data_IF_221944441647
#
_entry.id   IF_221944441647
#
_cell.length_a   1.000
_cell.length_b   1.000
_cell.length_c   1.000
_cell.angle_alpha   90.00
_cell.angle_beta   90.00
_cell.angle_gamma   90.00
#
_symmetry.space_group_name_H-M   'P 1'
#
loop_
_entity.id
_entity.type
_entity.pdbx_description
1 polymer ?
#
# COMPACT_ATOMS: atom_id res chain seq x y z
N UNK A 1 53.51 -29.71 41.92
CA UNK A 1 52.83 -28.95 41.74
C UNK A 1 51.59 -28.92 41.49
N UNK A 2 52.06 -30.12 39.88
CA UNK A 2 50.45 -30.14 39.08
C UNK A 2 49.59 -31.27 39.68
N UNK A 3 49.71 -31.25 40.89
CA UNK A 3 48.52 -32.77 41.26
C UNK A 3 47.69 -31.73 42.41
N UNK A 4 48.18 -30.42 42.88
CA UNK A 4 47.05 -29.70 43.89
C UNK A 4 46.68 -28.93 43.13
N UNK A 5 46.85 -28.92 42.04
CA UNK A 5 45.98 -27.46 41.06
C UNK A 5 45.37 -28.67 40.10
N UNK A 6 45.31 -29.73 40.24
CA UNK A 6 44.09 -30.55 39.34
C UNK A 6 42.99 -30.95 40.17
N UNK A 7 43.51 -31.55 41.91
CA UNK A 7 42.54 -31.63 43.13
C UNK A 7 41.67 -30.39 43.39
N UNK A 8 42.25 -28.68 43.11
CA UNK A 8 41.65 -27.29 43.31
C UNK A 8 40.38 -27.03 42.02
N UNK A 9 40.95 -27.71 41.00
CA UNK A 9 40.37 -27.75 39.50
C UNK A 9 39.19 -28.54 39.99
N UNK A 10 39.22 -30.24 39.70
CA UNK A 10 38.34 -30.68 40.60
C UNK A 10 37.03 -30.51 41.55
N UNK A 11 37.86 -29.95 42.99
CA UNK A 11 37.50 -29.53 44.10
C UNK A 11 36.02 -27.87 43.18
N UNK A 12 36.39 -27.52 42.63
CA UNK A 12 35.61 -26.58 42.16
C UNK A 12 34.20 -27.11 41.18
N UNK A 13 34.52 -27.86 40.01
CA UNK A 13 33.88 -28.51 39.47
C UNK A 13 33.17 -29.08 40.30
N UNK A 14 33.19 -30.04 41.09
CA UNK A 14 32.91 -30.54 42.18
C UNK A 14 31.76 -30.02 42.45
N UNK A 15 32.01 -29.21 43.34
CA UNK A 15 30.81 -27.94 43.95
C UNK A 15 29.74 -27.45 43.31
N UNK A 16 30.01 -27.22 41.71
CA UNK A 16 29.54 -26.28 40.84
C UNK A 16 28.18 -27.50 40.47
N UNK A 17 28.44 -28.72 39.94
CA UNK A 17 27.73 -29.80 39.55
C UNK A 17 26.68 -30.09 40.62
N UNK A 18 27.07 -30.17 42.13
CA UNK A 18 26.39 -29.83 43.37
C UNK A 18 25.28 -29.11 43.33
N UNK A 19 25.49 -27.66 43.12
CA UNK A 19 25.40 -26.50 42.74
C UNK A 19 23.35 -26.64 41.80
N UNK A 20 24.43 -27.28 40.89
CA UNK A 20 23.84 -27.23 39.32
C UNK A 20 23.74 -28.75 38.83
N UNK A 21 22.66 -29.77 38.97
CA UNK A 21 22.59 -31.11 38.54
C UNK A 21 22.41 -31.09 37.04
N UNK A 22 21.61 -30.11 36.58
CA UNK A 22 21.60 -30.14 35.51
C UNK A 22 22.83 -29.50 34.52
N UNK A 23 23.58 -29.29 34.72
CA UNK A 23 24.63 -28.36 34.13
C UNK A 23 25.47 -29.70 33.05
N UNK A 24 26.27 -28.68 32.21
CA UNK A 24 26.40 -29.50 31.05
C UNK A 24 28.28 -28.78 30.80
N UNK A 25 29.25 -29.72 30.44
CA UNK A 25 30.46 -29.19 30.37
C UNK A 25 30.79 -27.77 29.45
N UNK A 26 29.84 -27.45 28.75
CA UNK A 26 29.72 -26.10 28.46
C UNK A 26 29.73 -25.42 29.34
N UNK A 27 28.43 -25.21 30.06
CA UNK A 27 28.42 -23.95 31.41
C UNK A 27 29.44 -24.61 32.35
N UNK A 28 29.77 -25.29 32.60
CA UNK A 28 31.33 -25.10 33.54
C UNK A 28 32.47 -24.86 33.34
N UNK A 29 32.98 -24.97 31.65
CA UNK A 29 33.78 -23.97 30.82
C UNK A 29 33.69 -22.50 31.24
N UNK A 30 32.04 -22.42 30.74
CA UNK A 30 31.95 -20.69 30.66
C UNK A 30 32.21 -20.31 32.11
N UNK A 31 32.03 -21.11 33.35
CA UNK A 31 31.35 -20.00 34.61
C UNK A 31 33.35 -20.03 35.31
N UNK A 32 33.31 -21.67 35.06
CA UNK A 32 34.72 -21.65 35.82
C UNK A 32 35.88 -21.60 35.23
N UNK A 33 36.13 -21.65 34.04
CA UNK A 33 37.17 -21.36 32.82
C UNK A 33 37.75 -23.19 32.63
N UNK A 34 37.28 -23.79 33.13
CA UNK A 34 37.71 -25.17 33.29
C UNK A 34 37.22 -26.11 32.24
N UNK A 35 38.31 -26.47 30.85
CA UNK A 35 37.71 -28.19 30.59
C UNK A 35 37.19 -28.76 31.15
N UNK A 36 36.21 -29.72 31.45
CA UNK A 36 36.22 -30.84 32.42
C UNK A 36 36.78 -32.09 31.92
N UNK A 37 37.23 -32.40 30.75
CA UNK A 37 38.43 -33.31 30.30
C UNK A 37 39.78 -32.95 30.54
N UNK A 38 40.20 -31.55 30.95
CA UNK A 38 41.36 -31.35 31.33
C UNK A 38 41.33 -31.38 33.29
N UNK A 39 40.19 -32.13 33.86
CA UNK A 39 40.14 -32.56 35.19
C UNK A 39 39.83 -33.62 35.37
N UNK A 40 39.00 -34.56 34.26
CA UNK A 40 38.27 -35.66 34.46
C UNK A 40 38.91 -36.55 33.23
N UNK A 41 39.30 -37.64 33.21
CA UNK A 41 39.88 -38.33 32.08
C UNK A 41 38.37 -39.03 31.66
N UNK A 42 37.01 -39.38 32.33
CA UNK A 42 36.37 -39.72 31.60
C UNK A 42 35.25 -38.61 31.50
N UNK A 43 35.71 -37.53 31.65
CA UNK A 43 34.94 -36.29 31.45
C UNK A 43 34.13 -35.73 32.23
N UNK A 44 32.68 -35.73 31.77
CA UNK A 44 31.48 -35.63 32.67
C UNK A 44 30.92 -36.47 33.40
N UNK A 45 31.01 -37.87 33.27
CA UNK A 45 30.76 -38.95 33.67
C UNK A 45 31.77 -39.05 35.04
N UNK A 46 32.87 -39.00 35.15
CA UNK A 46 33.67 -38.91 36.06
C UNK A 46 33.00 -37.59 37.55
N UNK A 47 33.50 -36.90 36.70
CA UNK A 47 32.58 -35.16 37.19
C UNK A 47 31.40 -35.97 37.95
N UNK A 48 30.24 -36.21 37.25
CA UNK A 48 29.34 -36.60 38.26
C UNK A 48 29.15 -38.21 39.34
N UNK A 49 29.69 -38.70 38.93
CA UNK A 49 30.32 -39.48 39.99
C UNK A 49 30.75 -39.01 40.70
N UNK A 50 32.07 -38.07 41.12
CA UNK A 50 32.74 -37.93 42.09
C UNK A 50 32.30 -36.87 42.92
N UNK A 51 31.04 -35.92 42.34
CA UNK A 51 30.09 -35.49 42.73
C UNK A 51 29.12 -36.39 43.53
N UNK A 52 28.78 -37.35 43.67
CA UNK A 52 27.88 -38.08 44.09
C UNK A 52 26.38 -37.59 43.64
N UNK A 53 26.31 -37.27 42.45
CA UNK A 53 25.16 -37.41 41.52
C UNK A 53 24.48 -37.92 40.55
N UNK A 54 23.41 -38.53 40.42
CA UNK A 54 23.15 -39.10 39.22
C UNK A 54 22.97 -38.23 37.75
N UNK A 55 23.85 -38.51 36.87
CA UNK A 55 23.71 -38.04 36.03
C UNK A 55 22.40 -37.91 34.84
N UNK A 56 21.87 -36.76 34.70
CA UNK A 56 20.50 -37.13 34.08
C UNK A 56 20.96 -37.36 32.34
N UNK A 57 21.90 -37.52 32.04
CA UNK A 57 22.55 -37.58 30.56
C UNK A 57 23.46 -38.90 30.87
N UNK A 58 22.69 -39.89 29.64
CA UNK A 58 23.72 -41.21 29.11
C UNK A 58 24.66 -40.88 28.52
N UNK A 59 26.19 -40.94 28.61
CA UNK A 59 27.07 -40.71 28.12
C UNK A 59 27.19 -41.64 27.30
N UNK A 60 26.90 -43.21 27.63
CA UNK A 60 27.37 -43.87 26.87
C UNK A 60 27.18 -43.96 25.27
N UNK A 61 28.34 -43.52 24.15
CA UNK A 61 28.04 -43.22 23.26
C UNK A 61 27.52 -44.42 22.30
N UNK A 62 26.29 -44.45 21.42
CA UNK A 62 25.55 -45.21 20.81
C UNK A 62 26.77 -45.55 19.57
N UNK A 63 26.63 -47.03 19.20
CA UNK A 63 27.24 -47.38 17.93
C UNK A 63 26.24 -46.81 16.77
N UNK A 64 26.74 -46.82 15.74
CA UNK A 64 26.34 -47.01 14.38
C UNK A 64 24.58 -47.58 14.02
N UNK A 65 25.26 -49.08 14.71
CA UNK A 65 24.10 -50.30 14.08
C UNK A 65 23.14 -49.91 15.37
N UNK A 66 23.31 -49.31 16.51
CA UNK A 66 22.12 -49.17 17.61
C UNK A 66 21.16 -48.15 16.86
N UNK A 67 22.01 -47.18 16.77
CA UNK A 67 21.42 -45.69 16.12
C UNK A 67 20.66 -46.22 15.18
N UNK A 68 21.09 -47.01 14.00
CA UNK A 68 20.04 -48.12 12.59
C UNK A 68 19.36 -48.19 13.27
N UNK A 69 19.21 -49.43 13.99
CA UNK A 69 17.80 -49.92 15.10
C UNK A 69 16.79 -49.09 15.43
N UNK A 70 17.49 -47.89 16.05
CA UNK A 70 16.24 -47.17 17.05
C UNK A 70 15.50 -46.05 16.12
N UNK A 71 16.34 -45.98 15.01
CA UNK A 71 15.98 -44.88 13.93
C UNK A 71 14.92 -46.22 12.76
N UNK A 72 14.71 -47.49 12.35
CA UNK A 72 13.85 -48.20 11.73
C UNK A 72 13.01 -48.18 12.70
N UNK A 73 13.45 -48.77 13.68
CA UNK A 73 11.73 -48.97 14.95
C UNK A 73 11.05 -47.80 14.92
N UNK A 74 12.09 -46.51 15.10
CA UNK A 74 11.01 -45.43 14.88
C UNK A 74 9.84 -45.39 13.57
N UNK A 75 10.33 -45.52 12.45
CA UNK A 75 10.15 -45.24 11.12
C UNK A 75 9.09 -46.08 10.61
N UNK A 76 8.85 -47.53 11.39
CA UNK A 76 8.25 -48.67 11.37
C UNK A 76 6.74 -48.26 12.15
N UNK A 77 6.85 -47.63 13.65
CA UNK A 77 6.01 -47.31 14.22
C UNK A 77 5.42 -46.02 13.66
N UNK A 78 6.23 -45.05 12.88
CA UNK A 78 5.52 -43.61 12.64
C UNK A 78 5.55 -43.79 10.75
N UNK A 79 5.21 -44.16 10.14
CA UNK A 79 5.73 -44.44 8.66
C UNK A 79 5.59 -42.97 7.81
N UNK A 80 4.97 -42.12 8.14
CA UNK A 80 4.16 -40.71 7.44
C UNK A 80 5.57 -40.06 8.31
N UNK A 81 5.91 -40.12 9.14
CA UNK A 81 6.97 -39.01 9.67
C UNK A 81 8.07 -38.24 8.57
N UNK A 82 8.33 -37.46 8.91
CA UNK A 82 10.05 -36.72 8.11
C UNK A 82 11.47 -36.11 8.74
N UNK A 83 12.47 -36.84 8.38
CA UNK A 83 13.16 -36.97 8.91
C UNK A 83 13.75 -35.54 10.05
N UNK A 84 13.56 -34.56 9.75
CA UNK A 84 13.50 -33.61 10.87
C UNK A 84 12.73 -34.04 11.96
N UNK A 85 11.80 -34.87 12.10
CA UNK A 85 10.47 -35.00 13.52
C UNK A 85 11.77 -36.48 13.76
N UNK A 86 12.14 -37.12 13.27
CA UNK A 86 12.55 -38.48 13.42
C UNK A 86 13.57 -38.21 14.44
N UNK A 87 14.70 -37.22 13.73
CA UNK A 87 16.11 -36.84 14.05
C UNK A 87 15.48 -35.76 15.47
N UNK A 88 14.51 -35.32 16.21
CA UNK A 88 13.91 -34.41 17.04
C UNK A 88 13.35 -35.51 18.10
N UNK A 89 13.02 -36.57 17.92
CA UNK A 89 12.26 -37.48 18.98
C UNK A 89 13.24 -38.72 19.18
N UNK A 90 13.95 -39.33 18.47
CA UNK A 90 14.99 -40.18 18.80
C UNK A 90 16.47 -39.05 19.04
N UNK A 91 16.63 -38.06 18.99
CA UNK A 91 17.63 -37.04 19.21
C UNK A 91 18.98 -37.92 18.48
N UNK A 92 18.90 -38.44 17.64
CA UNK A 92 19.64 -38.86 16.46
C UNK A 92 19.73 -38.35 15.47
N UNK A 93 20.44 -37.96 14.62
CA UNK A 93 20.83 -37.00 13.64
C UNK A 93 20.65 -38.17 12.50
N UNK A 94 19.64 -38.43 11.18
CA UNK A 94 19.18 -39.47 10.39
C UNK A 94 20.74 -39.62 9.50
N UNK A 95 21.73 -38.35 8.95
CA UNK A 95 22.94 -38.58 8.29
C UNK A 95 24.27 -39.24 9.34
N UNK A 96 23.98 -39.32 10.76
CA UNK A 96 24.80 -39.64 11.21
C UNK A 96 24.58 -41.53 11.17
N UNK A 97 23.49 -41.73 11.17
CA UNK A 97 23.15 -43.43 10.90
C UNK A 97 22.92 -43.85 9.18
N UNK A 98 22.63 -43.31 8.67
CA UNK A 98 22.43 -43.57 7.23
C UNK A 98 22.74 -42.05 6.41
N UNK A 99 22.72 -42.89 5.15
CA UNK A 99 23.88 -41.38 3.84
C UNK A 99 22.54 -40.59 3.66
N UNK A 100 21.00 -41.07 3.69
CA UNK A 100 19.73 -39.91 3.53
C UNK A 100 18.84 -40.88 3.69
N UNK A 101 17.78 -39.79 3.74
CA UNK A 101 16.43 -40.44 4.68
C UNK A 101 15.84 -41.84 4.22
N UNK A 102 15.91 -41.50 2.82
CA UNK A 102 15.42 -42.34 1.88
C UNK A 102 15.79 -43.98 2.01
N UNK A 103 16.98 -43.68 2.55
CA UNK A 103 17.76 -44.92 2.61
C UNK A 103 17.31 -45.59 4.07
N UNK A 104 17.58 -44.68 5.09
CA UNK A 104 16.79 -45.08 6.43
C UNK A 104 15.27 -45.86 6.06
N UNK A 105 14.46 -45.02 5.32
CA UNK A 105 12.91 -45.44 4.71
C UNK A 105 12.96 -47.32 4.15
N UNK A 106 14.15 -47.00 3.31
CA UNK A 106 14.25 -48.17 2.16
C UNK A 106 14.45 -49.44 3.25
N UNK A 107 15.87 -49.22 4.34
CA UNK A 107 16.11 -50.13 5.74
C UNK A 107 14.92 -50.62 6.68
N UNK A 108 14.00 -49.66 6.40
CA UNK A 108 13.06 -49.86 7.39
C UNK A 108 11.25 -50.56 7.04
N UNK A 109 11.78 -50.92 5.45
CA UNK A 109 10.53 -51.71 4.55
C UNK A 109 9.46 -50.67 4.27
N UNK A 110 9.83 -49.22 4.66
CA UNK A 110 8.61 -48.31 4.63
C UNK A 110 8.67 -47.43 3.22
N UNK A 111 7.37 -47.50 2.49
CA UNK A 111 7.34 -46.37 1.70
C UNK A 111 7.82 -45.09 2.05
N UNK A 112 8.81 -44.10 1.23
CA UNK A 112 9.16 -43.02 1.98
C UNK A 112 7.96 -41.91 1.55
N UNK A 113 7.70 -41.15 2.61
CA UNK A 113 6.20 -40.42 2.20
C UNK A 113 6.67 -38.83 1.80
N UNK A 114 7.25 -38.68 0.36
CA UNK A 114 7.80 -37.83 -0.22
C UNK A 114 6.24 -36.88 -0.58
N UNK A 115 6.16 -35.60 -0.60
CA UNK A 115 4.90 -34.52 -0.77
C UNK A 115 5.06 -35.12 -2.85
N UNK A 116 4.26 -35.24 -3.21
CA UNK A 116 3.68 -35.07 -4.78
C UNK A 116 4.50 -34.17 -5.55
N UNK A 117 5.04 -33.11 -5.62
CA UNK A 117 5.55 -31.81 -5.58
C UNK A 117 6.75 -32.14 -5.99
N UNK A 118 7.55 -32.60 -5.09
CA UNK A 118 8.95 -33.39 -5.35
C UNK A 118 9.53 -34.66 -6.42
N UNK A 119 7.99 -34.68 -7.11
CA UNK A 119 8.07 -35.80 -7.82
C UNK A 119 7.97 -35.00 -9.47
N UNK A 120 8.11 -33.72 -9.39
CA UNK A 120 7.86 -33.52 -11.12
C UNK A 120 9.03 -33.16 -11.16
N UNK A 121 9.44 -33.24 -12.43
CA UNK A 121 10.75 -32.92 -13.16
C UNK A 121 10.97 -31.33 -13.41
N UNK A 122 12.11 -31.02 -13.56
CA UNK A 122 12.04 -29.42 -13.95
C UNK A 122 11.34 -28.95 -14.89
N UNK A 123 11.40 -30.01 -15.94
CA UNK A 123 10.98 -29.86 -16.98
C UNK A 123 9.15 -29.42 -17.50
N UNK A 124 8.76 -30.76 -16.45
CA UNK A 124 7.02 -30.87 -16.17
C UNK A 124 7.09 -29.30 -15.53
N UNK A 125 7.87 -29.04 -14.52
CA UNK A 125 7.10 -27.47 -14.07
C UNK A 125 7.67 -26.35 -14.78
N UNK A 126 8.68 -26.46 -15.78
CA UNK A 126 8.85 -25.30 -16.44
C UNK A 126 7.41 -25.08 -17.67
N UNK A 127 6.78 -26.51 -18.36
CA UNK A 127 5.79 -26.51 -19.04
C UNK A 127 4.68 -25.93 -18.39
N UNK A 128 4.66 -26.38 -17.10
CA UNK A 128 3.56 -25.98 -16.59
C UNK A 128 3.44 -24.53 -16.17
N UNK A 129 4.62 -23.75 -15.75
CA UNK A 129 4.76 -22.01 -15.36
C UNK A 129 4.54 -21.59 -17.01
N UNK A 130 4.85 -21.67 -18.22
CA UNK A 130 4.65 -21.39 -18.95
C UNK A 130 2.93 -21.43 -19.71
N UNK A 131 2.91 -22.58 -19.77
CA UNK A 131 0.77 -22.90 -19.44
C UNK A 131 0.42 -22.08 -18.45
N UNK A 132 0.93 -21.23 -17.45
CA UNK A 132 0.10 -20.96 -16.48
C UNK A 132 -0.03 -19.20 -17.15
N UNK A 133 0.99 -18.68 -17.47
CA UNK A 133 1.42 -17.49 -18.31
C UNK A 133 0.90 -17.29 -19.31
N UNK A 134 0.51 -18.65 -20.19
CA UNK A 134 -0.63 -18.47 -21.23
C UNK A 134 -1.89 -18.12 -20.78
N UNK A 135 -2.56 -18.76 -19.99
CA UNK A 135 -3.50 -18.98 -19.26
C UNK A 135 -4.43 -17.93 -18.74
N UNK A 136 -3.35 -16.93 -18.42
CA UNK A 136 -3.12 -15.84 -17.72
C UNK A 136 -2.16 -15.13 -17.29
N UNK A 137 -1.75 -14.52 -18.30
CA UNK A 137 -0.30 -13.12 -18.01
C UNK A 137 -0.37 -12.27 -17.22
N UNK A 138 -1.68 -12.02 -16.42
CA UNK A 138 -1.69 -10.79 -15.48
C UNK A 138 -0.98 -11.60 -13.97
N UNK A 139 -1.05 -12.94 -13.72
CA UNK A 139 -0.25 -13.58 -12.82
C UNK A 139 0.49 -13.04 -12.33
N UNK A 140 0.85 -13.46 -10.75
CA UNK A 140 2.12 -12.62 -10.35
C UNK A 140 2.70 -14.06 -9.77
N UNK A 141 4.40 -13.73 -9.63
CA UNK A 141 5.12 -14.74 -9.29
C UNK A 141 4.65 -15.33 -8.18
N UNK A 142 4.03 -14.94 -7.44
CA UNK A 142 3.86 -15.51 -5.88
C UNK A 142 2.25 -16.74 -6.21
N UNK A 143 1.52 -16.01 -7.06
CA UNK A 143 -0.02 -17.28 -7.75
C UNK A 143 1.14 -17.97 -8.66
N UNK A 144 2.18 -17.75 -9.33
CA UNK A 144 2.45 -18.77 -10.22
C UNK A 144 3.02 -20.32 -9.43
N UNK A 145 4.06 -19.44 -8.42
CA UNK A 145 4.37 -20.32 -7.36
C UNK A 145 3.25 -21.61 -6.72
N UNK A 146 2.25 -20.48 -6.37
CA UNK A 146 1.91 -21.43 -5.45
C UNK A 146 0.90 -22.57 -6.22
N UNK A 147 0.61 -21.96 -7.32
CA UNK A 147 -0.05 -23.50 -8.29
C UNK A 147 0.81 -23.91 -9.06
N UNK A 148 2.14 -23.91 -9.39
CA UNK A 148 3.21 -24.68 -10.31
C UNK A 148 3.90 -25.62 -9.25
N UNK A 149 3.62 -24.81 -7.67
CA UNK A 149 4.79 -25.48 -6.72
C UNK A 149 6.47 -25.55 -6.50
N UNK A 150 6.90 -24.52 -7.44
CA UNK A 150 8.09 -24.34 -8.09
C UNK A 150 8.30 -22.70 -7.84
N UNK A 151 9.71 -22.30 -7.32
CA UNK A 151 9.45 -20.92 -8.22
C UNK A 151 10.23 -20.67 -9.08
N UNK A 152 9.95 -19.65 -10.12
CA UNK A 152 10.46 -19.30 -11.38
C UNK A 152 11.79 -18.80 -11.52
N UNK A 153 12.00 -18.08 -10.52
CA UNK A 153 13.70 -17.98 -10.74
C UNK A 153 14.44 -19.08 -10.74
N UNK A 154 13.90 -20.07 -10.15
CA UNK A 154 14.82 -21.40 -9.81
C UNK A 154 14.92 -22.55 -11.31
N UNK A 155 14.14 -22.25 -12.08
CA UNK A 155 13.70 -23.05 -13.42
C UNK A 155 14.38 -21.99 -14.28
N UNK A 156 14.00 -20.51 -14.80
CA UNK A 156 14.54 -19.90 -15.64
C UNK A 156 15.52 -18.57 -15.10
N UNK A 157 15.99 -18.69 -15.81
CA UNK A 157 17.12 -16.99 -15.53
C UNK A 157 15.81 -16.29 -14.96
N UNK A 158 15.58 -15.47 -15.53
CA UNK A 158 13.92 -14.59 -14.74
C UNK A 158 12.87 -15.34 -15.15
N UNK A 159 11.36 -14.49 -14.88
CA UNK A 159 10.44 -14.27 -15.11
C UNK A 159 10.13 -13.70 -16.66
N UNK A 160 11.21 -13.20 -17.06
CA UNK A 160 10.72 -12.15 -18.60
C UNK A 160 11.23 -13.68 -19.62
N UNK A 161 12.04 -14.90 -19.15
CA UNK A 161 12.50 -15.85 -20.14
C UNK A 161 11.31 -16.67 -20.37
N UNK A 162 10.15 -16.96 -19.08
CA UNK A 162 9.40 -17.80 -19.35
C UNK A 162 7.76 -17.11 -19.75
N UNK A 163 7.60 -15.76 -20.04
CA UNK A 163 6.63 -15.20 -20.74
C UNK A 163 7.48 -15.20 -22.53
N UNK A 164 8.62 -15.04 -22.56
CA UNK A 164 9.09 -15.47 -23.99
C UNK A 164 8.89 -16.51 -24.50
N UNK A 165 9.15 -17.31 -24.02
CA UNK A 165 9.09 -18.81 -23.96
C UNK A 165 7.31 -19.16 -24.29
N UNK A 166 6.46 -18.66 -23.61
CA UNK A 166 5.20 -18.73 -23.96
C UNK A 166 4.68 -17.59 -24.60
N UNK A 167 5.42 -17.21 -25.78
CA UNK A 167 5.35 -16.10 -26.62
C UNK A 167 4.44 -14.63 -26.34
N UNK A 168 4.26 -14.50 -25.35
CA UNK A 168 4.07 -13.08 -24.30
C UNK A 168 3.97 -12.09 -23.98
N UNK A 169 4.70 -10.95 -24.73
CA UNK A 169 5.30 -9.52 -24.25
C UNK A 169 5.36 -9.78 -22.84
N UNK A 170 6.67 -9.80 -21.88
CA UNK A 170 6.78 -9.49 -20.25
C UNK A 170 5.89 -8.18 -19.83
N UNK A 171 4.84 -8.21 -18.78
CA UNK A 171 4.44 -7.26 -18.35
C UNK A 171 4.77 -7.22 -16.82
N UNK A 172 5.11 -5.64 -16.42
CA UNK A 172 6.02 -5.66 -15.31
C UNK A 172 4.82 -5.56 -14.17
N UNK A 173 5.27 -5.68 -13.18
CA UNK A 173 4.04 -5.71 -11.51
C UNK A 173 3.41 -4.62 -11.62
N UNK A 174 4.18 -3.05 -11.89
CA UNK A 174 3.30 -2.38 -11.91
C UNK A 174 2.14 -2.17 -12.87
N UNK A 175 2.19 -2.68 -14.19
CA UNK A 175 1.68 -2.32 -15.34
C UNK A 175 0.38 -3.69 -15.13
N UNK A 176 0.55 -5.14 -14.15
CA UNK A 176 0.08 -5.85 -14.03
C UNK A 176 -1.32 -5.63 -13.24
N UNK A 177 -0.87 -4.90 -11.94
CA UNK A 177 -1.42 -4.39 -10.75
C UNK A 177 -2.66 -3.29 -11.44
N UNK A 178 -1.92 -2.55 -12.49
CA UNK A 178 -2.89 -1.75 -12.98
C UNK A 178 -3.74 -2.29 -14.15
N UNK A 179 -3.59 -3.07 -14.95
CA UNK A 179 -4.67 -4.11 -15.66
C UNK A 179 -5.46 -4.74 -14.94
N UNK A 180 -5.12 -5.68 -13.94
CA UNK A 180 -6.14 -6.08 -13.18
C UNK A 180 -7.24 -4.81 -12.44
N UNK A 181 -6.99 -3.93 -12.12
CA UNK A 181 -7.44 -2.60 -11.45
C UNK A 181 -8.54 -2.28 -12.63
N UNK A 182 -8.23 -2.27 -13.92
CA UNK A 182 -8.78 -1.49 -14.89
C UNK A 182 -9.97 -2.64 -15.13
N UNK A 183 -9.19 -4.05 -15.68
CA UNK A 183 -10.20 -5.06 -15.92
C UNK A 183 -11.14 -5.24 -14.35
N UNK A 184 -11.08 -5.14 -13.07
CA UNK A 184 -11.43 -4.79 -12.03
C UNK A 184 -13.21 -3.62 -12.16
N UNK A 185 -12.79 -2.77 -12.70
CA UNK A 185 -13.51 -1.68 -13.06
C UNK A 185 -14.52 -1.50 -13.93
N UNK A 186 -14.11 -2.04 -14.89
CA UNK A 186 -14.66 -2.57 -16.18
C UNK A 186 -15.92 -3.52 -16.19
N UNK A 187 -15.42 -4.78 -15.19
CA UNK A 187 -16.46 -5.80 -15.05
C UNK A 187 -17.40 -5.19 -14.09
N UNK A 188 -17.10 -4.33 -13.09
CA UNK A 188 -18.08 -3.73 -12.25
C UNK A 188 -19.44 -2.68 -12.55
N UNK A 189 -18.35 -2.30 -13.90
CA UNK A 189 -19.40 -1.24 -14.79
C UNK A 189 -20.57 -1.98 -15.66
N UNK A 190 -19.26 -3.27 -16.16
CA UNK A 190 -21.25 -3.94 -16.71
C UNK A 190 -21.88 -4.50 -16.18
N UNK A 191 -21.41 -5.05 -14.57
CA UNK A 191 -22.73 -5.81 -13.98
C UNK A 191 -23.32 -4.49 -12.93
N UNK A 192 -22.64 -3.38 -12.79
CA UNK A 192 -23.42 -2.26 -12.28
C UNK A 192 -23.29 -0.71 -13.25
N UNK A 193 -24.38 -1.00 -14.63
CA UNK A 193 -24.54 -0.12 -15.25
C UNK A 193 -24.90 1.86 -14.88
N UNK A 194 -25.61 1.62 -13.85
CA UNK A 194 -26.06 2.82 -13.25
C UNK A 194 -25.10 2.97 -11.64
N UNK A 195 -23.60 2.67 -12.24
CA UNK A 195 -22.85 3.20 -11.04
C UNK A 195 -22.39 4.73 -11.37
N UNK A 196 -22.54 5.39 -10.10
CA UNK A 196 -21.81 6.72 -9.84
C UNK A 196 -20.04 6.18 -9.52
N UNK A 197 -19.22 7.72 -9.82
CA UNK A 197 -18.17 7.34 -9.82
C UNK A 197 -17.47 7.30 -8.51
N UNK A 198 -18.50 7.58 -7.11
CA UNK A 198 -18.08 7.40 -6.19
C UNK A 198 -18.14 5.99 -5.56
N UNK A 199 -19.37 4.98 -6.25
CA UNK A 199 -19.89 3.62 -5.96
C UNK A 199 -18.57 2.87 -6.58
N UNK A 200 -17.94 3.22 -8.04
CA UNK A 200 -16.73 2.16 -8.67
C UNK A 200 -15.73 2.74 -7.26
N UNK A 201 -15.49 3.92 -7.21
CA UNK A 201 -14.17 3.85 -6.38
C UNK A 201 -14.04 3.09 -5.13
N UNK A 202 -14.95 3.34 -4.68
CA UNK A 202 -15.38 2.47 -3.32
C UNK A 202 -15.72 1.00 -3.71
N UNK A 203 -16.17 0.18 -4.12
CA UNK A 203 -16.25 -1.28 -4.89
C UNK A 203 -14.89 -1.74 -4.92
N UNK A 204 -14.15 -0.18 -6.09
CA UNK A 204 -12.97 -1.13 -6.59
C UNK A 204 -12.00 -0.45 -5.84
N UNK A 205 -12.01 -0.14 -4.80
CA UNK A 205 -11.03 0.52 -3.88
C UNK A 205 -9.47 1.13 -4.61
N UNK A 206 -9.88 2.49 -5.06
CA UNK A 206 -9.15 3.42 -6.11
C UNK A 206 -10.05 4.52 -7.17
N UNK A 207 -9.25 5.30 -7.53
CA UNK A 207 -9.40 6.29 -8.02
C UNK A 207 -9.84 6.12 -9.55
N UNK A 208 -11.12 6.12 -10.05
CA UNK A 208 -10.77 6.13 -11.63
C UNK A 208 -10.22 6.89 -12.49
N UNK A 209 -9.93 8.40 -11.72
CA UNK A 209 -9.02 9.04 -12.40
C UNK A 209 -8.09 8.83 -12.86
N UNK A 210 -7.10 7.94 -11.67
CA UNK A 210 -5.86 6.93 -11.63
C UNK A 210 -5.75 6.40 -12.78
N UNK A 211 -6.82 5.45 -13.01
CA UNK A 211 -6.57 4.15 -13.93
C UNK A 211 -6.66 4.88 -14.96
N UNK A 212 -7.57 5.54 -15.41
CA UNK A 212 -8.57 5.71 -16.87
C UNK A 212 -7.79 7.93 -17.48
N UNK A 213 -7.03 7.90 -18.23
CA UNK A 213 -7.36 8.96 -19.11
C UNK A 213 -8.63 10.20 -19.45
N UNK A 214 -9.13 9.34 -19.75
CA UNK A 214 -10.77 10.19 -20.00
C UNK A 214 -11.55 10.25 -18.68
N UNK A 215 -11.07 9.68 -17.41
CA UNK A 215 -12.35 9.20 -16.56
C UNK A 215 -13.37 8.54 -16.73
N UNK A 216 -14.09 8.06 -15.84
CA UNK A 216 -15.40 7.39 -15.64
C UNK A 216 -15.75 7.32 -16.82
N UNK A 217 -16.51 8.21 -17.99
CA UNK A 217 -16.22 7.92 -19.67
C UNK A 217 -15.39 6.90 -20.27
N UNK A 218 -14.58 6.95 -19.95
CA UNK A 218 -13.31 5.62 -20.62
C UNK A 218 -13.76 4.64 -19.60
N UNK A 219 -14.01 4.07 -18.66
CA UNK A 219 -14.65 3.16 -18.14
C UNK A 219 -15.94 2.22 -18.50
N UNK A 220 -16.27 3.43 -18.89
CA UNK A 220 -17.83 2.86 -19.63
C UNK A 220 -17.92 2.75 -20.88
N UNK A 221 -16.81 3.16 -21.45
CA UNK A 221 -17.08 2.66 -23.28
C UNK A 221 -16.24 1.60 -23.23
N UNK A 222 -15.01 1.42 -22.76
CA UNK A 222 -14.66 -0.05 -21.97
C UNK A 222 -15.48 -1.16 -21.82
N UNK A 223 -16.47 -0.69 -21.02
CA UNK A 223 -17.40 -1.29 -20.74
C UNK A 223 -18.08 -2.40 -21.81
N UNK A 224 -18.73 -0.91 -22.98
CA UNK A 224 -19.46 -1.57 -23.67
C UNK A 224 -20.87 -1.04 -22.71
N UNK A 225 -21.02 -0.02 -22.39
CA UNK A 225 -21.95 0.57 -21.26
C UNK A 225 -22.19 1.94 -21.68
N UNK A 226 -23.22 2.15 -22.05
CA UNK A 226 -24.20 3.77 -22.20
C UNK A 226 -23.58 4.57 -21.19
N UNK A 227 -22.98 5.20 -20.82
CA UNK A 227 -22.71 6.48 -19.88
C UNK A 227 -24.22 7.36 -19.28
N UNK A 228 -25.03 7.44 -18.18
CA UNK A 228 -25.60 7.95 -17.47
C UNK A 228 -25.90 8.84 -17.63
N UNK A 229 -25.74 9.75 -18.90
CA UNK A 229 -25.80 11.47 -18.98
C UNK A 229 -27.26 12.08 -18.35
N UNK A 230 -28.03 11.39 -17.75
CA UNK A 230 -28.93 12.12 -17.15
C UNK A 230 -28.83 12.39 -15.68
N UNK A 231 -27.82 11.59 -15.46
CA UNK A 231 -27.40 12.32 -13.75
C UNK A 231 -26.20 13.57 -13.74
N UNK A 232 -26.06 14.09 -14.64
CA UNK A 232 -25.24 15.06 -15.05
C UNK A 232 -25.68 16.10 -14.55
N UNK A 233 -26.19 16.27 -12.80
CA UNK A 233 -26.56 17.64 -12.99
C UNK A 233 -26.21 18.98 -13.44
N UNK A 234 -26.10 19.26 -14.68
CA UNK A 234 -26.09 20.23 -14.83
C UNK A 234 -26.55 21.79 -14.28
N UNK A 235 -25.50 22.30 -13.19
CA UNK A 235 -25.93 23.09 -12.82
C UNK A 235 -25.06 24.70 -12.86
N UNK A 236 -25.38 25.52 -12.72
CA UNK A 236 -24.84 27.15 -13.17
C UNK A 236 -24.13 27.30 -14.73
N UNK A 237 -22.97 27.54 -14.80
CA UNK A 237 -22.47 27.55 -15.92
C UNK A 237 -22.45 26.75 -17.04
N UNK A 238 -22.68 24.96 -16.53
CA UNK A 238 -23.05 24.15 -17.21
C UNK A 238 -24.18 23.73 -18.23
N UNK A 239 -25.20 25.09 -17.79
CA UNK A 239 -26.40 25.19 -18.79
C UNK A 239 -26.33 26.35 -19.69
N UNK A 240 -26.39 26.75 -20.99
CA UNK A 240 -25.73 27.42 -22.34
C UNK A 240 -26.94 28.64 -22.03
N UNK A 241 -28.41 28.28 -21.27
CA UNK A 241 -29.01 29.64 -20.82
C UNK A 241 -28.42 30.17 -19.91
N UNK A 242 -28.02 29.54 -18.67
CA UNK A 242 -27.74 30.24 -17.29
C UNK A 242 -26.14 31.45 -18.27
N UNK A 243 -25.24 30.64 -19.03
CA UNK A 243 -24.62 31.35 -18.96
C UNK A 243 -24.86 32.73 -19.89
N UNK A 244 -25.57 32.49 -21.00
CA UNK A 244 -26.21 33.86 -22.20
C UNK A 244 -26.75 34.77 -20.78
N UNK A 245 -27.72 34.06 -20.03
CA UNK A 245 -28.16 35.47 -18.92
C UNK A 245 -27.65 35.67 -18.20
N UNK A 246 -26.30 35.40 -17.44
CA UNK A 246 -25.20 36.30 -16.59
C UNK A 246 -24.34 36.62 -17.60
N UNK A 247 -24.04 36.82 -18.72
CA UNK A 247 -23.53 37.76 -19.46
C UNK A 247 -24.09 38.90 -20.22
N UNK A 248 -25.50 38.44 -20.60
CA UNK A 248 -26.48 39.77 -20.52
C UNK A 248 -26.29 40.74 -19.71
N UNK A 249 -26.80 40.45 -18.24
CA UNK A 249 -26.97 40.98 -16.98
C UNK A 249 -25.32 41.63 -16.27
N UNK A 250 -24.38 41.21 -16.62
CA UNK A 250 -22.79 41.40 -16.27
C UNK A 250 -22.49 42.70 -18.20
N UNK A 251 -23.04 42.66 -18.92
CA UNK A 251 -23.21 43.84 -20.02
C UNK A 251 -24.45 45.28 -19.95
N UNK A 252 -25.29 44.68 -19.19
CA UNK A 252 -26.38 45.82 -18.86
C UNK A 252 -25.78 46.80 -17.86
N UNK A 253 -25.17 45.76 -16.48
CA UNK A 253 -24.71 46.90 -15.73
C UNK A 253 -23.36 47.24 -15.90
N UNK A 254 -22.51 46.73 -17.03
CA UNK A 254 -21.45 47.86 -17.26
C UNK A 254 -21.49 48.79 -18.40
N UNK A 255 -22.68 48.70 -19.32
CA UNK A 255 -23.55 49.54 -20.07
C UNK A 255 -23.80 50.62 -18.95
N UNK A 256 -24.80 51.05 -17.85
CA UNK A 256 -25.36 51.41 -16.90
C UNK A 256 -24.04 52.49 -16.32
N UNK A 257 -22.91 51.49 -16.03
CA UNK A 257 -22.03 52.30 -15.33
C UNK A 257 -20.99 53.05 -15.92
N UNK A 258 -21.31 53.08 -17.56
CA UNK A 258 -20.55 53.79 -18.35
C UNK A 258 -21.42 55.67 -18.12
N UNK A 259 -22.24 55.26 -18.13
CA UNK A 259 -22.89 56.86 -17.51
C UNK A 259 -22.58 57.57 -16.52
N UNK A 260 -21.42 57.05 -15.35
CA UNK A 260 -20.69 57.34 -14.37
C UNK A 260 -19.49 57.31 -14.28
N UNK A 261 -18.62 57.11 -14.78
CA UNK A 261 -17.57 56.71 -14.97
C UNK A 261 -16.54 55.75 -16.26
N UNK A 262 -15.31 55.91 -16.18
CA UNK A 262 -14.82 54.72 -17.00
C UNK A 262 -15.00 53.30 -16.77
N UNK A 263 -15.30 52.36 -17.57
CA UNK A 263 -15.51 51.05 -17.40
C UNK A 263 -14.47 50.20 -18.34
N UNK A 264 -13.64 49.11 -17.64
CA UNK A 264 -13.02 48.26 -18.19
C UNK A 264 -13.45 47.01 -18.10
N UNK A 265 -14.00 46.42 -18.81
CA UNK A 265 -14.29 44.68 -18.29
C UNK A 265 -13.53 43.52 -18.60
N UNK A 266 -13.72 42.64 -17.96
CA UNK A 266 -13.07 41.50 -18.13
C UNK A 266 -11.66 41.68 -18.21
N UNK A 267 -10.96 42.01 -17.04
CA UNK A 267 -9.95 42.73 -16.98
C UNK A 267 -8.81 41.26 -15.87
N UNK A 268 -8.05 41.07 -16.35
CA UNK A 268 -7.19 40.08 -15.55
C UNK A 268 -6.48 40.85 -14.54
N UNK A 269 -6.51 39.78 -13.81
CA UNK A 269 -6.19 40.09 -12.51
C UNK A 269 -4.59 38.70 -12.12
N UNK A 270 -3.96 38.78 -11.31
CA UNK A 270 -2.70 37.48 -10.57
C UNK A 270 -3.77 36.50 -10.17
N UNK A 271 -4.98 36.63 -9.78
CA UNK A 271 -6.12 36.01 -9.22
C UNK A 271 -7.28 35.09 -10.42
N UNK A 272 -7.22 35.73 -11.43
CA UNK A 272 -8.31 35.45 -12.18
C UNK A 272 -8.64 36.68 -13.16
N UNK A 273 -9.76 36.73 -13.18
CA UNK A 273 -10.70 37.77 -14.25
C UNK A 273 -11.42 38.63 -13.67
N UNK A 274 -11.35 39.65 -13.31
CA UNK A 274 -12.57 40.71 -12.93
C UNK A 274 -13.72 41.15 -14.00
N UNK A 275 -14.75 40.90 -13.59
CA UNK A 275 -15.86 41.25 -14.39
C UNK A 275 -15.76 42.84 -15.20
N UNK A 276 -15.62 43.67 -13.64
CA UNK A 276 -15.36 44.98 -13.91
C UNK A 276 -14.45 45.79 -13.50
N UNK A 277 -13.08 46.56 -13.80
CA UNK A 277 -12.70 47.54 -13.48
C UNK A 277 -13.56 49.42 -13.29
N UNK A 278 -13.94 49.68 -12.42
CA UNK A 278 -14.53 51.20 -13.00
C UNK A 278 -13.82 51.95 -12.40
N UNK A 279 -13.40 53.33 -13.20
CA UNK A 279 -12.63 54.62 -12.92
C UNK A 279 -13.73 55.95 -12.97
N UNK A 280 -13.52 56.65 -11.86
CA UNK A 280 -14.26 57.72 -11.75
C UNK A 280 -13.10 58.74 -10.86
N UNK A 281 -12.87 59.76 -10.90
CA UNK A 281 -12.57 60.96 -10.60
C UNK A 281 -10.69 60.44 -10.45
N UNK A 282 -9.68 59.50 -10.89
CA UNK A 282 -8.73 58.76 -9.99
C UNK A 282 -8.48 57.75 -9.63
N UNK A 283 -9.67 57.82 -8.52
CA UNK A 283 -10.50 56.20 -7.94
C UNK A 283 -11.05 55.20 -8.77
N UNK A 284 -10.18 53.94 -8.49
CA UNK A 284 -10.45 52.84 -8.74
C UNK A 284 -11.60 51.81 -8.17
N UNK A 285 -12.50 51.26 -8.25
CA UNK A 285 -12.78 49.94 -7.84
C UNK A 285 -13.50 48.80 -8.69
N UNK A 286 -13.39 47.83 -8.05
CA UNK A 286 -13.43 46.62 -8.46
C UNK A 286 -14.84 46.06 -8.17
N UNK A 287 -15.98 45.54 -9.43
CA UNK A 287 -16.82 45.24 -10.10
C UNK A 287 -17.17 43.90 -10.17
N UNK A 288 -17.82 42.99 -9.56
CA UNK A 288 -17.79 41.68 -9.72
C UNK A 288 -19.86 41.80 -9.81
N UNK A 289 -20.06 41.15 -11.37
CA UNK A 289 -21.32 41.25 -11.39
C UNK A 289 -21.57 39.77 -11.13
N UNK A 290 -22.88 39.12 -10.50
CA UNK A 290 -23.17 38.06 -9.99
C UNK A 290 -24.94 37.90 -10.45
N UNK A 291 -25.24 36.78 -11.65
CA UNK A 291 -26.61 36.79 -11.54
C UNK A 291 -27.10 35.52 -11.05
N UNK A 292 -27.55 36.00 -9.26
CA UNK A 292 -28.05 35.08 -8.45
C UNK A 292 -29.46 35.18 -8.38
N UNK A 293 -30.49 33.87 -9.01
CA UNK A 293 -31.67 34.05 -9.08
C UNK A 293 -31.54 32.64 -8.52
N UNK A 294 -30.36 32.27 -8.21
CA UNK A 294 -30.68 30.55 -7.46
C UNK A 294 -29.80 30.53 -6.37
N UNK A 295 -29.27 31.40 -5.78
CA UNK A 295 -28.37 31.21 -4.18
C UNK A 295 -27.51 32.47 -3.60
N UNK A 296 -27.55 32.76 -2.58
CA UNK A 296 -27.35 34.06 -1.90
C UNK A 296 -25.80 33.92 -2.17
N UNK A 297 -25.22 35.15 -2.03
CA UNK A 297 -23.41 35.44 -2.48
C UNK A 297 -22.73 34.59 -1.53
N UNK A 298 -21.55 33.77 -1.32
CA UNK A 298 -21.24 33.55 -0.36
C UNK A 298 -19.97 34.04 -0.23
N UNK A 299 -19.41 33.81 1.02
CA UNK A 299 -17.90 34.51 1.91
C UNK A 299 -16.76 34.33 0.48
N UNK A 300 -16.76 32.77 -0.25
CA UNK A 300 -16.01 32.69 -0.78
C UNK A 300 -16.06 33.39 -1.91
N UNK A 301 -16.97 34.04 -2.69
CA UNK A 301 -16.61 35.28 -3.53
C UNK A 301 -16.76 36.83 -2.79
N UNK A 302 -16.74 37.20 -1.72
CA UNK A 302 -16.09 37.96 -0.96
C UNK A 302 -14.75 37.84 -0.73
N UNK A 303 -14.23 37.01 -0.97
CA UNK A 303 -12.98 36.81 -0.24
C UNK A 303 -12.15 36.82 -1.79
N UNK A 304 -12.90 36.20 -2.73
CA UNK A 304 -12.12 36.70 -4.89
C UNK A 304 -12.24 37.61 -4.47
N UNK A 305 -13.58 39.04 -4.59
CA UNK A 305 -12.93 40.25 -4.77
C UNK A 305 -12.45 40.69 -3.90
N UNK A 306 -12.07 40.27 -2.76
CA UNK A 306 -10.74 41.24 -2.07
C UNK A 306 -9.57 40.59 -2.43
N UNK A 307 -9.43 39.53 -3.21
CA UNK A 307 -8.24 39.22 -3.92
C UNK A 307 -7.62 40.11 -4.89
N UNK A 308 -8.95 40.57 -5.91
CA UNK A 308 -8.52 41.62 -6.73
C UNK A 308 -8.46 43.03 -6.31
N UNK A 309 -9.41 43.22 -5.12
CA UNK A 309 -8.83 44.70 -4.78
C UNK A 309 -7.38 44.73 -4.46
N UNK A 310 -6.57 43.92 -3.36
CA UNK A 310 -5.02 43.74 -3.60
C UNK A 310 -4.83 43.41 -4.93
N UNK A 311 -4.78 42.86 -5.89
CA UNK A 311 -4.05 42.88 -7.50
C UNK A 311 -4.46 44.29 -7.84
N UNK A 312 -5.41 44.84 -8.18
CA UNK A 312 -5.35 46.11 -8.64
C UNK A 312 -5.03 47.29 -7.36
N UNK A 313 -4.77 47.58 -6.40
CA UNK A 313 -4.12 47.99 -5.41
C UNK A 313 -5.52 49.11 -5.27
N UNK A 314 -6.28 48.58 -4.95
CA UNK A 314 -7.55 49.61 -4.57
C UNK A 314 -8.27 49.01 -3.31
N UNK A 315 -8.89 50.17 -2.43
CA UNK A 315 -9.65 49.56 -1.62
C UNK A 315 -11.14 49.74 -1.45
N UNK A 316 -11.64 49.76 -2.43
CA UNK A 316 -13.19 49.58 -2.68
C UNK A 316 -13.60 48.57 -3.61
N UNK A 317 -15.01 47.96 -3.55
CA UNK A 317 -15.08 46.71 -4.09
C UNK A 317 -16.88 46.78 -4.64
N UNK A 318 -17.26 46.37 -5.22
CA UNK A 318 -18.57 46.11 -5.41
C UNK A 318 -19.38 44.42 -5.91
N UNK A 319 -19.92 44.58 -5.01
CA UNK A 319 -20.53 42.97 -5.65
C UNK A 319 -21.99 43.35 -6.24
N UNK A 320 -22.55 43.21 -7.55
CA UNK A 320 -23.71 43.55 -7.83
C UNK A 320 -24.66 42.60 -8.30
N UNK A 321 -25.55 42.44 -8.24
CA UNK A 321 -26.46 41.34 -7.85
C UNK A 321 -27.87 41.58 -7.92
N UNK A 322 -28.98 40.75 -8.16
CA UNK A 322 -30.25 40.99 -8.54
C UNK A 322 -31.08 40.97 -7.39
N UNK A 323 -30.65 40.41 -6.28
CA UNK A 323 -31.03 39.95 -4.59
C UNK A 323 -30.32 40.56 -3.60
N UNK A 324 -30.13 41.21 -3.25
CA UNK A 324 -28.78 42.05 -2.08
C UNK A 324 -29.33 41.11 -0.74
N UNK A 325 -28.44 40.10 0.07
CA UNK A 325 -28.76 39.38 1.10
C UNK A 325 -28.20 40.35 2.13
N UNK A 326 -29.23 40.34 3.65
CA UNK A 326 -29.30 41.17 4.68
C UNK A 326 -27.72 41.90 4.94
N UNK A 327 -26.96 40.88 4.89
CA UNK A 327 -24.99 41.25 5.34
C UNK A 327 -24.92 41.83 3.94
N UNK A 328 -24.37 43.34 3.62
CA UNK A 328 -24.74 43.32 2.44
C UNK A 328 -23.23 44.87 2.08
N UNK A 329 -22.64 44.94 3.33
CA UNK A 329 -21.40 45.58 3.41
C UNK A 329 -20.08 44.72 4.81
N UNK A 330 -18.98 44.69 4.05
CA UNK A 330 -17.81 43.98 4.11
C UNK A 330 -16.37 44.56 4.52
N UNK A 331 -15.89 45.33 5.36
CA UNK A 331 -14.51 45.54 5.95
C UNK A 331 -13.76 43.96 6.18
N UNK A 332 -12.49 44.01 5.28
CA UNK A 332 -11.45 43.07 5.21
C UNK A 332 -10.37 43.83 5.55
N UNK A 333 -9.37 44.30 6.32
CA UNK A 333 -8.49 44.86 6.59
C UNK A 333 -8.65 46.35 6.36
N UNK A 334 -7.97 46.72 4.88
CA UNK A 334 -8.51 48.71 4.57
C UNK A 334 -9.21 48.21 3.50
N UNK A 335 -9.77 47.18 3.35
CA UNK A 335 -10.49 46.87 2.14
C UNK A 335 -12.36 46.69 2.51
N UNK A 336 -12.77 47.64 1.68
CA UNK A 336 -14.34 47.69 1.84
C UNK A 336 -15.14 47.18 0.90
N UNK A 337 -16.18 46.05 0.90
CA UNK A 337 -16.89 45.18 -0.21
C UNK A 337 -18.25 45.62 0.05
N UNK A 338 -18.81 46.20 -1.18
CA UNK A 338 -20.20 46.83 -0.83
C UNK A 338 -21.16 45.56 -1.66
N UNK A 339 -21.95 44.96 -1.13
CA UNK A 339 -22.85 44.35 -2.27
C UNK A 339 -24.38 45.43 -2.47
N UNK A 340 -24.47 45.13 -3.68
CA UNK A 340 -25.59 46.36 -4.07
C UNK A 340 -26.35 45.59 -4.92
N UNK A 341 -27.75 45.56 -5.33
CA UNK A 341 -28.73 45.60 -5.90
C UNK A 341 -28.40 46.52 -7.27
N UNK A 342 -29.21 45.82 -8.56
CA UNK A 342 -29.08 46.40 -10.06
C UNK A 342 -29.29 47.80 -10.01
N UNK A 343 -31.20 48.12 -8.95
CA UNK A 343 -31.56 49.35 -8.35
C UNK A 343 -30.21 50.49 -8.10
N UNK A 344 -29.66 50.38 -7.42
CA UNK A 344 -28.55 50.69 -6.41
C UNK A 344 -27.47 51.14 -7.34
N UNK A 345 -27.35 50.65 -8.75
CA UNK A 345 -25.79 50.99 -9.09
C UNK A 345 -25.82 53.02 -9.30
N UNK A 346 -26.93 53.69 -9.12
CA UNK A 346 -26.02 54.85 -9.05
C UNK A 346 -25.37 55.42 -7.14
N UNK A 347 -25.36 54.47 -6.67
CA UNK A 347 -24.46 54.40 -5.46
C UNK A 347 -22.85 53.62 -5.50
N UNK A 348 -22.85 53.49 -6.86
CA UNK A 348 -21.27 53.56 -6.82
C UNK A 348 -20.57 54.64 -6.91
N UNK A 349 -21.02 55.56 -7.96
CA UNK A 349 -20.82 57.08 -8.02
C UNK A 349 -20.54 57.47 -6.84
N UNK A 350 -21.73 57.59 -5.65
CA UNK A 350 -21.39 58.48 -4.41
C UNK A 350 -20.37 57.90 -3.55
N UNK A 351 -20.53 56.19 -3.92
CA UNK A 351 -19.48 55.92 -2.57
C UNK A 351 -17.40 56.48 -3.36
N UNK A 352 -17.48 56.72 -4.60
CA UNK A 352 -16.13 56.70 -5.35
C UNK A 352 -16.40 58.27 -5.09
N UNK A 353 -16.90 59.21 -4.52
CA UNK A 353 -16.92 60.48 -4.17
C UNK A 353 -17.72 61.59 -5.70
N UNK A 354 -18.58 62.11 -4.77
CA UNK A 354 -19.39 63.05 -5.59
C UNK A 354 -17.82 64.56 -6.14
#
# INVERSE_FOLDING_TARGET
MLYKELEEKRGKVRRFIKANPKTTAREIKKRLGIKVEKAYLEGMREAFENANIKSLRNFKRKTRDERRKIIIDFIKKHPKTGGHTISKKTKINVCNAFKNIQEAYKFAGVKYPRKKSYEKTSEEKRKKIIQLIKNNPEMTSSEITKKAGAFPYRLFKDLSEAYDLAGIKWISGPKKRSLRIKNKIISFVKENPGATQREINNACNTHVQEIFNKGIFEAYNLAGVKFPFERLKLYGIGLREIRERANKFEEEIALKLTGFGGVNRLVRSKNGIADIVFERRGKKAIIEVKDYLAKPISRAQINQLNKYLEDFNCNLGFLICHHKPKKNKFLIGKNKIIILEDSELKKVAGFMGL
#
